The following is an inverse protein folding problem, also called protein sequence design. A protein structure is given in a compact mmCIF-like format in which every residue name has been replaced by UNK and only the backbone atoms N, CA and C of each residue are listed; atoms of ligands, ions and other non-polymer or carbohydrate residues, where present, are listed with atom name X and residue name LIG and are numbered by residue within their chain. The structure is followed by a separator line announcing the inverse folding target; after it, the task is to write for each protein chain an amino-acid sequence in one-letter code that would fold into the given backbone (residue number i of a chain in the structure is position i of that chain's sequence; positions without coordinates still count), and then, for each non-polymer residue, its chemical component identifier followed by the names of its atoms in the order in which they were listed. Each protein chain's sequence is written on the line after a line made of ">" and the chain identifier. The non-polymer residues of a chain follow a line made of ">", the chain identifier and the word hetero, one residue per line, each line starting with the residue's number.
data_IF_692096144758
#
_entry.id   IF_692096144758
#
_cell.length_a   1.000
_cell.length_b   1.000
_cell.length_c   1.000
_cell.angle_alpha   90.00
_cell.angle_beta   90.00
_cell.angle_gamma   90.00
#
_symmetry.space_group_name_H-M   'P 1'
#
loop_
_entity.id
_entity.type
_entity.pdbx_description
1 polymer ?
#
# COMPACT_ATOMS: atom_id res chain seq x y z
N UNK A 1 2.05 2.82 -35.05
CA UNK A 1 2.67 2.42 -33.53
C UNK A 1 1.20 1.55 -32.94
N UNK A 2 1.60 -0.21 -32.99
CA UNK A 2 -0.19 -0.44 -32.03
C UNK A 2 0.41 -0.61 -30.82
N UNK A 3 -0.01 -0.38 -29.33
CA UNK A 3 0.08 -0.32 -28.43
C UNK A 3 -0.67 -1.47 -27.53
N UNK A 4 -0.16 -2.74 -27.57
CA UNK A 4 -0.72 -4.09 -27.19
C UNK A 4 -1.18 -3.53 -25.69
N UNK A 5 -2.43 -3.45 -25.48
CA UNK A 5 -2.88 -3.47 -23.78
C UNK A 5 -3.41 -4.90 -23.34
N UNK A 6 -2.61 -5.37 -22.51
CA UNK A 6 -3.37 -7.23 -22.24
C UNK A 6 -4.35 -6.64 -21.25
N UNK A 7 -5.54 -7.37 -21.65
CA UNK A 7 -6.24 -7.39 -20.60
C UNK A 7 -6.78 -8.69 -20.20
N UNK A 8 -6.83 -8.60 -18.58
CA UNK A 8 -6.68 -10.35 -18.25
C UNK A 8 -8.01 -9.99 -17.38
N UNK A 9 -8.98 -11.31 -17.15
CA UNK A 9 -9.71 -12.03 -16.73
C UNK A 9 -9.61 -11.40 -15.11
N UNK A 10 -10.41 -11.14 -14.14
CA UNK A 10 -10.25 -11.40 -12.59
C UNK A 10 -10.91 -12.15 -12.00
N UNK A 11 -10.52 -12.91 -11.60
CA UNK A 11 -10.97 -14.20 -10.73
C UNK A 11 -10.55 -14.55 -9.53
N UNK A 12 -11.38 -13.57 -8.68
CA UNK A 12 -11.68 -13.80 -7.40
C UNK A 12 -10.20 -13.93 -6.01
N UNK A 13 -8.79 -13.85 -6.47
CA UNK A 13 -7.39 -14.55 -5.64
C UNK A 13 -6.57 -13.15 -5.97
N UNK A 14 -6.87 -12.28 -5.34
CA UNK A 14 -5.52 -11.12 -5.14
C UNK A 14 -4.42 -11.60 -4.61
N UNK A 15 -3.89 -12.49 -5.41
CA UNK A 15 -2.20 -12.94 -5.84
C UNK A 15 -1.65 -11.86 -7.14
N UNK A 16 -2.05 -10.77 -7.09
CA UNK A 16 -0.97 -10.06 -8.50
C UNK A 16 0.06 -10.48 -8.07
N UNK A 17 0.81 -11.04 -9.23
CA UNK A 17 1.73 -11.60 -8.97
C UNK A 17 3.10 -10.13 -9.10
N UNK A 18 3.44 -9.63 -7.94
CA UNK A 18 3.94 -8.53 -7.65
C UNK A 18 5.20 -8.63 -8.38
N UNK A 19 5.67 -7.15 -9.59
CA UNK A 19 6.10 -7.00 -10.35
C UNK A 19 7.69 -7.24 -9.56
N UNK A 20 8.39 -7.90 -10.49
CA UNK A 20 9.96 -8.88 -9.86
C UNK A 20 10.95 -7.70 -9.54
N UNK A 21 11.15 -6.82 -8.27
CA UNK A 21 11.45 -5.90 -8.23
C UNK A 21 12.84 -5.81 -8.78
N UNK A 22 13.31 -4.48 -9.78
CA UNK A 22 14.05 -4.14 -10.45
C UNK A 22 15.35 -4.16 -9.51
N UNK A 23 16.18 -4.81 -9.58
CA UNK A 23 18.03 -4.90 -9.31
C UNK A 23 18.36 -3.45 -8.54
N UNK A 24 18.28 -2.60 -7.74
CA UNK A 24 18.60 -1.60 -7.39
C UNK A 24 17.38 -0.69 -6.90
N UNK A 25 16.28 -1.09 -7.47
CA UNK A 25 15.31 0.42 -7.16
C UNK A 25 14.86 0.16 -5.53
N UNK A 26 14.56 1.24 -5.08
CA UNK A 26 13.98 1.70 -3.39
C UNK A 26 12.64 1.18 -3.86
N UNK A 27 11.80 0.62 -2.60
CA UNK A 27 10.44 0.11 -2.86
C UNK A 27 9.73 1.44 -1.90
N UNK A 28 8.96 1.68 -2.47
CA UNK A 28 8.53 2.95 -1.09
C UNK A 28 6.88 3.10 -1.54
N UNK A 29 6.11 2.94 -0.21
CA UNK A 29 4.62 3.42 0.28
C UNK A 29 4.37 4.62 0.04
N UNK A 30 3.31 5.19 -0.21
CA UNK A 30 2.17 6.29 0.07
C UNK A 30 0.92 6.11 0.29
N UNK A 31 1.10 6.71 1.72
CA UNK A 31 -0.02 6.84 2.51
C UNK A 31 -0.88 7.64 1.46
N UNK A 32 -2.47 7.33 1.47
CA UNK A 32 -3.22 8.01 0.59
C UNK A 32 -4.67 7.39 1.12
N UNK A 33 -5.96 8.44 0.39
CA UNK A 33 -7.09 8.69 0.39
C UNK A 33 -7.56 7.74 -1.27
N UNK A 34 -7.24 8.27 -1.89
CA UNK A 34 -7.44 8.36 -2.88
C UNK A 34 -6.38 8.46 -4.72
N UNK A 35 -5.33 7.96 -4.09
CA UNK A 35 -4.51 7.46 -5.29
C UNK A 35 -3.94 9.46 -5.78
N UNK A 36 -4.54 10.53 -5.71
CA UNK A 36 -4.48 11.71 -6.08
C UNK A 36 -3.42 12.34 -5.62
N UNK A 37 -2.51 12.17 -4.44
CA UNK A 37 -1.42 12.93 -3.92
C UNK A 37 -1.29 12.21 -2.43
N UNK A 38 -0.40 12.75 -1.81
CA UNK A 38 -0.17 12.51 -0.35
C UNK A 38 -1.00 13.40 0.67
N UNK A 39 -2.12 12.68 1.08
CA UNK A 39 -3.04 13.59 1.82
C UNK A 39 -3.82 12.76 2.98
N UNK A 40 -2.94 11.96 3.47
CA UNK A 40 -3.44 10.98 4.82
C UNK A 40 -2.16 11.30 5.82
N UNK A 41 -2.73 10.94 7.01
CA UNK A 41 -1.72 10.03 7.88
C UNK A 41 -2.00 8.59 7.55
N UNK A 42 -0.77 7.89 8.54
CA UNK A 42 -0.88 6.98 8.11
C UNK A 42 -1.39 5.89 8.65
N UNK A 43 -1.97 6.05 9.78
CA UNK A 43 -3.36 5.55 10.58
C UNK A 43 -4.91 5.50 9.90
N UNK A 44 -5.30 6.74 9.47
CA UNK A 44 -5.98 7.24 8.60
C UNK A 44 -6.20 7.18 7.36
N UNK A 45 -5.14 6.70 6.52
CA UNK A 45 -5.16 6.38 5.13
C UNK A 45 -5.81 4.57 4.99
N UNK A 46 -6.90 5.38 3.69
CA UNK A 46 -7.63 4.12 3.32
C UNK A 46 -6.82 3.61 1.97
N UNK A 47 -5.39 3.59 1.89
CA UNK A 47 -4.93 3.04 0.82
C UNK A 47 -3.32 3.21 1.09
N UNK A 48 -2.07 2.00 0.95
CA UNK A 48 -0.86 2.24 0.57
C UNK A 48 -1.04 1.93 -1.21
N UNK A 49 -0.12 3.26 -1.84
CA UNK A 49 -0.02 3.04 -2.80
C UNK A 49 1.57 2.55 -2.84
N UNK A 50 2.43 1.86 -3.18
CA UNK A 50 3.78 1.09 -3.21
C UNK A 50 3.89 1.03 -4.65
N UNK A 51 5.50 1.75 -4.76
CA UNK A 51 5.99 2.14 -6.17
C UNK A 51 7.40 1.32 -5.87
N UNK A 52 8.05 0.95 -6.73
CA UNK A 52 9.69 0.79 -6.92
C UNK A 52 9.85 1.87 -7.85
N UNK A 53 11.01 2.65 -7.01
CA UNK A 53 11.89 3.69 -7.77
C UNK A 53 12.99 3.52 -8.11
N UNK A 54 13.77 3.74 -9.19
CA UNK A 54 15.43 4.08 -8.95
C UNK A 54 15.62 5.59 -9.47
N UNK A 55 15.95 5.99 -9.91
CA UNK A 55 16.70 7.03 -10.17
C UNK A 55 16.18 8.03 -10.88
N UNK A 56 15.91 7.71 -12.01
CA UNK A 56 14.91 8.65 -12.86
C UNK A 56 13.69 7.70 -13.40
N UNK A 57 12.94 6.87 -12.35
CA UNK A 57 11.87 6.63 -13.11
C UNK A 57 11.33 5.59 -11.70
N UNK A 58 9.50 5.38 -11.66
CA UNK A 58 9.29 5.04 -10.69
C UNK A 58 8.24 3.93 -11.75
N UNK A 59 8.29 2.94 -11.03
CA UNK A 59 6.87 1.74 -11.18
C UNK A 59 5.82 1.55 -10.70
N UNK A 60 4.64 1.59 -11.02
CA UNK A 60 3.59 1.19 -10.12
C UNK A 60 3.53 -0.20 -9.76
N UNK A 61 3.88 -0.81 -8.24
CA UNK A 61 3.53 -2.01 -8.08
C UNK A 61 2.20 -2.87 -7.48
N UNK A 62 1.57 -1.99 -6.66
CA UNK A 62 -0.08 -2.14 -5.96
C UNK A 62 -0.71 -1.49 -5.11
N UNK A 63 -2.05 -1.22 -4.57
CA UNK A 63 -2.18 -0.35 -4.19
C UNK A 63 -2.93 -1.49 -3.03
N UNK A 64 -2.10 -1.54 -1.60
CA UNK A 64 -2.65 -2.08 -0.45
C UNK A 64 -3.91 -1.20 0.02
N UNK A 65 -5.15 -2.07 -0.28
CA UNK A 65 -6.57 -1.58 0.08
C UNK A 65 -6.77 -2.08 1.66
N UNK A 66 -7.03 -0.30 2.25
CA UNK A 66 -6.86 -0.58 4.01
C UNK A 66 -8.34 -0.60 4.15
N UNK A 67 -9.34 -0.08 3.26
CA UNK A 67 -10.32 0.32 3.96
C UNK A 67 -11.43 -1.22 3.85
N UNK A 68 -12.11 -1.03 4.99
CA UNK A 68 -13.10 -2.38 5.53
C UNK A 68 -13.89 -3.07 4.49
N UNK A 69 -13.59 -4.24 4.02
CA UNK A 69 -14.23 -5.12 3.43
C UNK A 69 -15.04 -5.56 4.12
N UNK A 70 -16.44 -5.09 4.48
CA UNK A 70 -17.61 -5.89 5.34
C UNK A 70 -17.53 -7.24 4.90
N UNK A 71 -16.87 -7.65 6.13
CA UNK A 71 -17.34 -8.99 5.84
C UNK A 71 -19.07 -9.24 5.80
N UNK A 72 -19.52 -9.93 4.68
CA UNK A 72 -21.00 -10.03 4.39
C UNK A 72 -21.91 -10.27 5.06
N UNK A 73 -21.42 -10.64 6.47
CA UNK A 73 -21.95 -11.44 7.50
C UNK A 73 -22.36 -9.93 8.97
N UNK A 74 -22.68 -8.76 8.38
CA UNK A 74 -23.11 -7.64 9.13
C UNK A 74 -22.54 -7.51 10.01
N UNK A 75 -21.10 -7.79 10.89
CA UNK A 75 -20.31 -7.41 12.19
C UNK A 75 -19.74 -5.76 11.75
N UNK A 76 -20.26 -4.64 11.53
CA UNK A 76 -19.53 -3.60 11.51
C UNK A 76 -18.57 -4.13 13.12
N UNK A 77 -17.27 -4.21 12.31
CA UNK A 77 -16.74 -3.84 13.24
C UNK A 77 -16.53 -2.03 13.30
N UNK A 78 -16.42 -1.60 14.80
CA UNK A 78 -16.51 0.06 14.92
C UNK A 78 -15.44 0.35 14.35
N UNK A 79 -15.62 1.51 13.45
CA UNK A 79 -15.19 2.80 13.18
C UNK A 79 -14.12 3.30 14.09
N UNK A 80 -12.93 2.49 13.70
CA UNK A 80 -11.77 3.27 14.21
C UNK A 80 -10.80 1.68 14.94
N UNK A 81 -11.53 0.37 14.81
CA UNK A 81 -10.90 -0.90 15.30
C UNK A 81 -9.19 -0.77 14.06
N UNK A 82 -7.98 -1.08 15.24
CA UNK A 82 -7.56 -0.53 14.13
C UNK A 82 -6.69 -1.53 13.34
N UNK A 83 -6.68 -1.12 12.00
CA UNK A 83 -6.03 -1.87 10.99
C UNK A 83 -4.69 -1.40 11.11
N UNK A 84 -4.20 -0.57 11.59
CA UNK A 84 -2.41 -0.61 11.50
C UNK A 84 -1.56 -1.96 11.90
N UNK A 85 -1.90 -3.33 12.19
CA UNK A 85 -1.15 -4.13 11.77
C UNK A 85 -0.95 -4.30 10.09
N UNK A 86 -2.29 -4.34 9.80
CA UNK A 86 -2.40 -4.73 8.26
C UNK A 86 -2.05 -3.75 7.94
N UNK A 87 -1.63 -2.26 8.12
CA UNK A 87 -0.89 -1.49 7.13
C UNK A 87 0.49 -1.84 7.65
N UNK A 88 0.92 -2.19 8.81
CA UNK A 88 2.48 -2.61 9.42
C UNK A 88 2.81 -3.85 8.13
N UNK A 89 2.37 -4.58 8.01
CA UNK A 89 2.45 -5.67 7.15
C UNK A 89 2.68 -5.51 5.75
N UNK A 90 1.45 -4.10 4.99
CA UNK A 90 1.74 -3.54 3.65
C UNK A 90 2.90 -2.94 3.26
N UNK A 91 3.99 -2.35 4.82
CA UNK A 91 5.04 -1.96 4.85
C UNK A 91 6.05 -2.96 4.78
N UNK A 92 6.02 -3.91 5.37
CA UNK A 92 7.36 -4.86 5.43
C UNK A 92 8.22 -5.18 4.02
N UNK A 93 7.67 -4.62 2.52
CA UNK A 93 8.57 -4.79 1.88
C UNK A 93 9.19 -3.58 1.26
N UNK A 94 9.02 -2.35 2.00
CA UNK A 94 9.24 -0.96 1.44
C UNK A 94 10.39 -0.71 2.69
N UNK A 95 11.27 0.45 2.12
CA UNK A 95 12.06 0.93 2.49
C UNK A 95 11.81 2.38 3.23
N UNK A 96 10.25 2.87 2.28
CA UNK A 96 10.27 4.18 2.66
C UNK A 96 9.07 4.47 2.76
N UNK A 97 8.40 5.28 3.52
CA UNK A 97 7.14 5.56 3.56
C UNK A 97 6.78 6.69 4.25
N UNK A 98 5.69 7.66 2.93
CA UNK A 98 5.40 8.80 3.07
C UNK A 98 4.02 9.04 3.36
N UNK A 99 3.97 9.72 4.52
CA UNK A 99 2.45 10.07 5.03
C UNK A 99 2.58 11.72 5.59
N UNK A 100 1.28 12.29 5.53
CA UNK A 100 1.01 13.67 6.54
C UNK A 100 1.52 13.18 8.08
N UNK A 101 1.45 12.46 8.93
CA UNK A 101 1.61 11.88 10.26
C UNK A 101 1.64 10.54 10.52
N UNK A 102 2.38 9.89 11.31
CA UNK A 102 2.92 8.48 11.68
C UNK A 102 2.99 8.76 13.49
N UNK A 103 1.77 8.14 13.69
CA UNK A 103 2.13 7.60 15.32
C UNK A 103 3.22 7.02 15.73
N UNK A 104 3.78 7.65 16.61
CA UNK A 104 4.98 6.87 17.05
C UNK A 104 4.98 5.54 17.43
N UNK A 105 4.15 4.76 17.35
CA UNK A 105 4.41 3.51 17.85
C UNK A 105 4.38 2.87 16.76
N UNK A 106 3.94 3.11 15.27
CA UNK A 106 3.96 3.04 13.89
C UNK A 106 5.57 3.01 13.82
N UNK A 107 5.61 4.29 13.97
CA UNK A 107 7.30 5.01 13.08
C UNK A 107 8.39 4.29 14.02
N UNK A 108 8.02 3.78 15.27
CA UNK A 108 8.86 3.35 15.90
C UNK A 108 9.25 0.88 15.50
N UNK A 109 8.09 0.79 15.13
CA UNK A 109 7.71 -0.30 14.58
C UNK A 109 8.23 -0.54 13.19
N UNK A 110 8.25 0.38 12.28
CA UNK A 110 8.69 0.46 10.69
C UNK A 110 9.84 0.64 10.55
N UNK A 111 10.73 1.36 11.87
CA UNK A 111 12.11 1.53 11.86
C UNK A 111 12.71 0.19 12.07
N UNK A 112 12.34 -0.79 12.83
CA UNK A 112 12.96 -2.00 13.63
C UNK A 112 12.78 -3.17 12.60
N UNK A 113 11.67 -3.32 11.69
CA UNK A 113 11.57 -4.81 10.97
C UNK A 113 12.26 -4.45 10.09
N UNK A 114 13.56 -4.25 9.77
CA UNK A 114 14.44 -4.35 8.85
C UNK A 114 15.94 -5.22 8.99
#
# INVERSE_FOLDING_TARGET
>A
MRSLRRLSLFNGRFHQQRPKRQLGALRTAIATQAMKGLKAQFESAKRLAIYDAIRDAWTFVEAAGLEDISDEIGRHRREGEDCTGAKMAALDSCQIAFCLAMGAPSAVTFGRTR
#
